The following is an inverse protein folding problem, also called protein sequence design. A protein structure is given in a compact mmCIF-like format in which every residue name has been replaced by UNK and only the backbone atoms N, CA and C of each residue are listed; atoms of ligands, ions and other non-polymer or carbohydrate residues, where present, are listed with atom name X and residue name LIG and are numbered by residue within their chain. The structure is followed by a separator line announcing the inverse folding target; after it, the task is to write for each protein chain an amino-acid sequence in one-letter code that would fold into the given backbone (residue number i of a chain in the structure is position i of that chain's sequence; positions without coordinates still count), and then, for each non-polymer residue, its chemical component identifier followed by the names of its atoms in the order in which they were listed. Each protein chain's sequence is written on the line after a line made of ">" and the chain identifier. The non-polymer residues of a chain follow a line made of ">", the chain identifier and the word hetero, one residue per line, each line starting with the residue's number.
data_IF_189366992143
#
_entry.id   IF_189366992143
#
_cell.length_a   1.000
_cell.length_b   1.000
_cell.length_c   1.000
_cell.angle_alpha   90.00
_cell.angle_beta   90.00
_cell.angle_gamma   90.00
#
_symmetry.space_group_name_H-M   'P 1'
#
loop_
_entity.id
_entity.type
_entity.pdbx_description
1 polymer ?
#
# COMPACT_ATOMS: atom_id res chain seq x y z
N UNK A 1 -21.71 -18.59 -5.67
CA UNK A 1 -22.08 -18.55 -4.18
C UNK A 1 -22.27 -19.59 -3.30
N UNK A 2 -22.50 -21.34 -3.88
CA UNK A 2 -22.19 -22.64 -3.20
C UNK A 2 -20.72 -22.56 -2.72
N UNK A 3 -19.73 -22.10 -3.46
CA UNK A 3 -18.15 -22.00 -3.30
C UNK A 3 -17.68 -21.18 -2.03
N UNK A 4 -18.65 -20.12 -1.71
CA UNK A 4 -18.57 -18.64 -0.84
C UNK A 4 -18.88 -19.57 0.35
N UNK A 5 -20.24 -20.34 0.13
CA UNK A 5 -20.62 -20.41 1.11
C UNK A 5 -20.06 -21.75 1.94
N UNK A 6 -19.64 -23.14 0.95
CA UNK A 6 -18.93 -23.88 1.01
C UNK A 6 -17.43 -23.47 2.39
N UNK A 7 -16.62 -22.48 1.82
CA UNK A 7 -15.53 -21.70 2.22
C UNK A 7 -15.39 -21.08 3.36
N UNK A 8 -17.66 -20.69 3.77
CA UNK A 8 -17.45 -20.32 5.03
C UNK A 8 -17.73 -21.60 6.35
N UNK A 9 -18.59 -21.98 5.48
CA UNK A 9 -18.90 -23.73 6.65
C UNK A 9 -17.26 -24.90 6.60
N UNK A 10 -16.44 -24.39 5.90
CA UNK A 10 -15.29 -24.99 6.22
C UNK A 10 -14.10 -24.66 7.15
N UNK A 11 -14.25 -23.16 6.66
CA UNK A 11 -13.54 -21.95 7.84
C UNK A 11 -13.44 -22.35 9.13
N UNK A 12 -12.97 -22.75 10.01
CA UNK A 12 -13.21 -22.83 11.48
C UNK A 12 -12.53 -22.03 12.24
N UNK A 13 -11.30 -21.32 11.95
CA UNK A 13 -10.77 -20.59 12.12
C UNK A 13 -9.80 -19.42 11.47
N UNK A 14 -9.94 -18.09 12.01
CA UNK A 14 -8.88 -17.01 11.38
C UNK A 14 -7.77 -16.92 12.40
N UNK A 15 -6.24 -17.51 11.93
CA UNK A 15 -5.37 -16.86 12.95
C UNK A 15 -4.66 -15.39 12.53
N UNK A 16 -4.97 -14.89 12.92
CA UNK A 16 -4.62 -13.34 12.74
C UNK A 16 -3.17 -12.81 13.62
N UNK A 17 -2.00 -12.23 13.42
CA UNK A 17 -1.37 -11.66 13.85
C UNK A 17 -1.23 -9.90 14.11
N UNK A 18 -1.96 -9.84 15.30
CA UNK A 18 -2.29 -8.36 15.77
C UNK A 18 -1.38 -7.87 16.31
N UNK A 19 -1.13 -6.57 16.06
CA UNK A 19 0.14 -5.42 16.91
C UNK A 19 -0.73 -4.25 17.01
N UNK A 20 -0.20 -3.38 18.16
CA UNK A 20 -0.81 -1.74 18.76
C UNK A 20 0.48 -1.29 18.36
N UNK A 21 0.60 -0.64 17.54
CA UNK A 21 1.77 0.18 17.23
C UNK A 21 1.41 1.82 18.06
N UNK A 22 2.27 2.60 18.69
CA UNK A 22 2.43 3.84 19.74
C UNK A 22 1.01 4.36 18.50
N UNK A 23 0.49 5.39 19.23
CA UNK A 23 -0.19 6.42 18.54
C UNK A 23 0.74 7.40 18.26
N UNK A 24 0.60 7.74 16.67
CA UNK A 24 1.38 9.07 16.16
C UNK A 24 0.55 10.03 16.02
N UNK A 25 1.28 11.34 16.00
CA UNK A 25 0.51 12.42 15.43
C UNK A 25 1.14 13.01 14.61
N UNK A 26 0.25 14.16 13.96
CA UNK A 26 0.95 14.89 13.04
C UNK A 26 2.37 16.11 13.55
N UNK A 27 3.08 16.66 12.74
CA UNK A 27 3.98 16.81 13.04
C UNK A 27 3.90 18.50 12.79
N UNK A 28 5.10 19.12 13.58
CA UNK A 28 4.75 20.80 13.52
C UNK A 28 5.25 20.61 11.70
N UNK A 29 5.04 21.52 10.59
CA UNK A 29 4.45 21.61 9.42
C UNK A 29 4.60 20.17 8.50
N UNK A 30 4.34 19.24 8.98
CA UNK A 30 3.64 17.92 8.49
C UNK A 30 2.41 17.76 7.30
N UNK A 31 2.24 18.21 5.98
CA UNK A 31 0.63 17.96 5.91
C UNK A 31 0.40 16.42 5.58
N UNK A 32 -1.15 17.02 5.57
CA UNK A 32 -1.93 15.18 5.74
C UNK A 32 -1.19 14.26 5.01
N UNK A 33 -0.73 14.49 3.89
CA UNK A 33 -0.33 14.02 3.12
C UNK A 33 0.66 12.85 3.07
N UNK A 34 1.44 13.56 4.00
CA UNK A 34 2.92 13.52 4.30
C UNK A 34 2.78 12.53 5.55
N UNK A 35 2.22 12.64 6.80
CA UNK A 35 1.47 12.31 7.78
C UNK A 35 0.79 10.95 7.89
N UNK A 36 0.00 10.92 6.83
CA UNK A 36 -0.75 9.39 6.25
C UNK A 36 0.32 8.30 5.77
N UNK A 37 1.47 9.29 4.68
CA UNK A 37 2.59 8.29 4.41
C UNK A 37 3.56 7.75 5.41
N UNK A 38 3.65 8.69 6.54
CA UNK A 38 4.84 8.10 7.54
C UNK A 38 3.97 7.03 8.33
N UNK A 39 2.93 7.26 8.63
CA UNK A 39 1.53 6.28 9.12
C UNK A 39 1.88 4.83 8.78
N UNK A 40 1.52 5.08 7.77
CA UNK A 40 1.27 3.89 6.23
C UNK A 40 3.11 3.21 6.71
N UNK A 41 4.20 3.70 6.33
CA UNK A 41 5.32 2.97 6.52
C UNK A 41 5.41 2.81 8.19
N UNK A 42 5.01 3.08 8.97
CA UNK A 42 5.24 2.29 10.31
C UNK A 42 4.38 0.83 10.69
N UNK A 43 3.20 1.10 9.53
CA UNK A 43 2.36 -0.28 9.85
C UNK A 43 2.93 -0.97 8.83
N UNK A 44 3.81 -0.84 7.82
CA UNK A 44 4.16 -1.66 6.80
C UNK A 44 4.89 -2.62 7.15
N UNK A 45 6.04 -1.58 7.95
CA UNK A 45 7.52 -2.00 8.98
C UNK A 45 7.18 -3.19 9.38
N UNK A 46 6.32 -2.38 10.18
CA UNK A 46 5.67 -3.91 11.51
C UNK A 46 4.73 -5.00 11.03
N UNK A 47 4.04 -4.99 9.80
CA UNK A 47 3.55 -6.01 9.09
C UNK A 47 4.31 -7.00 7.94
N UNK A 48 5.95 -6.25 8.00
CA UNK A 48 6.44 -6.74 6.97
C UNK A 48 6.26 -6.59 5.79
N UNK A 49 5.13 -5.89 5.74
CA UNK A 49 5.01 -5.38 4.01
C UNK A 49 5.68 -4.06 3.20
N UNK A 50 5.95 -4.44 2.36
CA UNK A 50 6.55 -3.23 0.56
C UNK A 50 5.97 -1.91 1.26
N UNK A 51 6.39 -0.93 1.34
CA UNK A 51 5.67 0.17 1.46
C UNK A 51 5.89 1.11 0.03
N UNK A 52 4.53 0.84 -0.39
CA UNK A 52 4.37 1.42 -1.79
C UNK A 52 3.61 2.46 -1.67
N UNK A 53 4.20 3.51 -2.66
CA UNK A 53 3.50 4.90 -3.02
C UNK A 53 2.01 4.51 -3.53
N UNK A 54 1.70 3.33 -3.88
CA UNK A 54 0.19 3.19 -4.74
C UNK A 54 -0.93 3.82 -3.98
N UNK A 55 -2.03 4.39 -4.65
CA UNK A 55 -2.88 4.57 -3.91
C UNK A 55 -3.66 2.96 -3.93
N UNK A 56 -4.44 2.69 -3.08
CA UNK A 56 -5.50 1.63 -3.11
C UNK A 56 -6.56 1.36 -4.37
N UNK A 57 -6.81 2.52 -5.20
CA UNK A 57 -7.89 3.10 -5.94
C UNK A 57 -7.47 2.21 -7.44
N UNK A 58 -6.00 2.04 -7.62
CA UNK A 58 -5.07 1.17 -8.60
C UNK A 58 -5.49 -0.18 -8.35
N UNK A 59 -6.23 -0.68 -7.45
CA UNK A 59 -7.02 -2.16 -7.62
C UNK A 59 -7.80 -2.80 -8.00
N UNK A 60 -8.79 -1.00 -8.86
CA UNK A 60 -9.85 -0.88 -9.63
C UNK A 60 -9.84 -0.17 -10.43
N UNK A 61 -8.86 0.45 -10.70
CA UNK A 61 -8.65 1.23 -12.13
C UNK A 61 -7.68 1.22 -12.87
N UNK A 62 -7.08 1.32 -13.95
CA UNK A 62 -5.82 1.75 -14.34
C UNK A 62 -5.30 2.90 -14.17
N UNK A 63 -3.84 2.65 -13.91
CA UNK A 63 -3.10 4.03 -13.41
C UNK A 63 -3.64 5.16 -14.52
N UNK A 64 -3.15 6.52 -14.28
CA UNK A 64 -3.61 7.80 -15.21
C UNK A 64 -2.19 7.79 -16.43
N UNK A 65 -2.38 8.20 -17.61
CA UNK A 65 -1.78 7.66 -18.43
C UNK A 65 -0.18 9.27 -18.39
N UNK A 66 -0.53 10.01 -17.41
CA UNK A 66 0.82 10.78 -17.04
C UNK A 66 1.37 10.18 -16.39
N UNK A 67 1.05 9.66 -15.38
CA UNK A 67 1.75 8.93 -14.18
C UNK A 67 2.56 7.53 -14.83
N UNK A 68 2.10 7.01 -15.65
CA UNK A 68 3.04 6.20 -16.89
C UNK A 68 3.30 6.30 -17.40
N UNK A 69 3.45 7.97 -18.63
CA UNK A 69 4.52 8.30 -19.32
C UNK A 69 5.96 8.80 -17.95
N UNK A 70 5.48 9.17 -16.72
CA UNK A 70 6.70 9.85 -16.18
C UNK A 70 7.10 8.73 -15.76
N UNK A 71 6.95 7.43 -14.96
CA UNK A 71 7.70 6.12 -14.69
C UNK A 71 8.73 5.88 -16.02
N UNK A 72 7.98 5.94 -17.40
CA UNK A 72 8.30 5.60 -18.19
C UNK A 72 9.91 6.47 -19.18
N UNK A 73 9.72 7.83 -18.48
CA UNK A 73 10.86 8.49 -19.09
C UNK A 73 11.64 8.53 -18.11
N UNK A 74 11.76 8.28 -16.76
CA UNK A 74 12.71 7.42 -15.33
C UNK A 74 12.88 6.49 -15.71
N UNK A 75 12.69 5.38 -16.02
CA UNK A 75 13.14 4.46 -16.66
C UNK A 75 14.11 4.34 -18.39
N UNK A 76 13.63 5.43 -19.01
CA UNK A 76 14.55 5.66 -20.52
C UNK A 76 15.69 6.35 -19.80
N UNK A 77 15.99 7.32 -18.81
CA UNK A 77 17.68 7.88 -18.25
C UNK A 77 17.87 7.06 -17.64
N UNK A 78 17.16 5.52 -16.80
CA UNK A 78 18.04 4.44 -16.38
C UNK A 78 18.89 3.55 -17.62
N UNK A 79 18.10 3.42 -18.79
CA UNK A 79 18.29 2.63 -19.79
C UNK A 79 19.43 3.34 -20.73
N UNK A 80 19.45 5.23 -21.22
CA UNK A 80 20.27 5.18 -21.52
C UNK A 80 22.04 5.55 -20.78
N UNK A 81 22.07 4.85 -19.85
CA UNK A 81 23.83 5.04 -19.13
C UNK A 81 24.54 3.82 -19.95
N UNK A 82 24.25 3.31 -20.79
CA UNK A 82 24.77 2.39 -21.41
C UNK A 82 25.65 2.56 -22.18
#
# INVERSE_FOLDING_TARGET
>A
MTHYLYMMMTSWAIVADVWYLPPMFQGQGENAVEFASRVKRAISKQGGLVDLMWDGQLKRMKPKPEWKERQQEEFSKRLKVE
#
